data_IF_097624854461
#
_entry.id   IF_097624854461
#
_cell.length_a   1.000
_cell.length_b   1.000
_cell.length_c   1.000
_cell.angle_alpha   90.00
_cell.angle_beta   90.00
_cell.angle_gamma   90.00
#
_symmetry.space_group_name_H-M   'P 1'
#
loop_
_entity.id
_entity.type
_entity.pdbx_description
1 polymer ?
#
# COMPACT_ATOMS: atom_id res chain seq x y z
N UNK A 1 18.96 39.89 5.52
CA UNK A 1 17.93 39.29 5.18
C UNK A 1 17.67 38.18 5.47
N UNK A 2 16.63 37.72 6.30
CA UNK A 2 16.40 36.73 7.23
C UNK A 2 16.25 34.60 6.46
N UNK A 3 16.73 33.97 6.86
CA UNK A 3 17.35 32.55 6.04
C UNK A 3 15.73 32.15 5.49
N UNK A 4 14.58 32.58 5.86
CA UNK A 4 13.51 32.37 5.24
C UNK A 4 13.11 33.26 4.18
N UNK A 5 13.91 34.05 3.84
CA UNK A 5 13.25 35.03 2.37
C UNK A 5 14.02 34.22 1.84
N UNK A 6 15.73 34.10 1.96
CA UNK A 6 16.39 32.91 0.89
C UNK A 6 15.24 31.69 0.09
N UNK A 7 14.94 30.86 1.44
CA UNK A 7 14.16 29.93 1.08
C UNK A 7 12.50 30.28 -0.16
N UNK A 8 12.50 31.47 0.39
CA UNK A 8 11.19 31.93 -0.88
C UNK A 8 11.50 31.77 -2.35
N UNK A 9 12.93 32.49 -2.24
CA UNK A 9 13.79 32.74 -3.37
C UNK A 9 13.96 31.77 -4.10
N UNK A 10 14.31 30.31 -3.64
CA UNK A 10 13.85 29.12 -3.98
C UNK A 10 12.62 28.60 -4.60
N UNK A 11 11.90 28.92 -3.91
CA UNK A 11 10.32 27.95 -4.21
C UNK A 11 10.00 27.78 -5.85
N UNK A 12 10.57 29.06 -6.62
CA UNK A 12 10.09 29.12 -8.08
C UNK A 12 10.69 28.03 -8.97
N UNK A 13 12.38 28.44 -8.68
CA UNK A 13 13.20 27.54 -9.24
C UNK A 13 12.93 25.53 -8.38
N UNK A 14 12.91 25.02 -7.38
CA UNK A 14 12.03 24.23 -6.90
C UNK A 14 10.78 23.49 -7.49
N UNK A 15 9.91 24.62 -7.99
CA UNK A 15 8.78 24.17 -8.90
C UNK A 15 9.07 23.64 -10.28
N UNK A 16 10.32 24.34 -10.45
CA UNK A 16 10.64 24.00 -11.99
C UNK A 16 11.51 22.74 -11.89
N UNK A 17 11.78 22.25 -10.84
CA UNK A 17 12.57 21.05 -10.57
C UNK A 17 14.27 21.11 -10.96
N UNK A 18 14.64 22.75 -10.69
CA UNK A 18 16.21 22.87 -11.26
C UNK A 18 16.96 23.44 -10.58
N UNK A 19 16.81 22.93 -9.07
CA UNK A 19 18.07 23.01 -7.82
C UNK A 19 18.35 22.18 -7.73
N UNK A 20 20.34 22.52 -7.63
CA UNK A 20 20.81 21.25 -6.96
C UNK A 20 19.91 20.67 -5.81
N UNK A 21 20.27 18.89 -5.50
CA UNK A 21 19.67 18.15 -4.74
C UNK A 21 19.85 18.60 -3.40
N UNK A 22 21.15 19.53 -3.01
CA UNK A 22 20.99 19.67 -1.41
C UNK A 22 20.17 20.92 -1.42
N UNK A 23 20.03 21.98 -2.52
CA UNK A 23 18.98 23.08 -1.59
C UNK A 23 17.78 22.76 -2.24
N UNK A 24 17.13 21.91 -2.98
CA UNK A 24 15.91 21.05 -3.63
C UNK A 24 15.45 20.18 -1.53
N UNK A 25 16.64 19.46 -0.80
CA UNK A 25 16.19 19.19 0.22
C UNK A 25 15.89 19.97 1.51
N UNK A 26 16.80 21.09 1.44
CA UNK A 26 16.58 22.61 2.70
C UNK A 26 14.96 23.08 2.36
N UNK A 27 15.21 22.64 1.01
CA UNK A 27 13.47 23.38 0.87
C UNK A 27 11.97 22.48 0.51
N UNK A 28 12.21 21.35 1.03
CA UNK A 28 11.72 20.16 1.08
C UNK A 28 11.31 20.11 2.76
N UNK A 29 12.41 20.42 3.38
CA UNK A 29 12.58 20.55 4.98
C UNK A 29 11.72 21.53 5.62
N UNK A 30 11.88 22.96 4.93
CA UNK A 30 11.36 24.18 5.26
C UNK A 30 9.79 23.94 4.81
N UNK A 31 8.90 23.67 3.86
CA UNK A 31 8.00 22.95 3.29
C UNK A 31 6.83 22.11 4.16
N UNK A 32 8.18 21.12 4.82
CA UNK A 32 7.20 20.19 5.42
C UNK A 32 7.33 21.12 6.86
N UNK A 33 7.85 21.97 7.34
CA UNK A 33 7.51 22.91 8.70
C UNK A 33 6.76 24.00 8.66
N UNK A 34 6.47 24.43 7.24
CA UNK A 34 5.48 26.20 7.19
C UNK A 34 4.76 25.49 6.19
N UNK A 35 3.26 25.47 6.57
CA UNK A 35 2.02 25.37 5.61
C UNK A 35 1.91 26.76 5.20
N UNK A 36 2.89 27.68 5.47
CA UNK A 36 2.36 28.95 4.38
C UNK A 36 3.58 28.84 3.03
N UNK A 37 4.61 28.05 3.43
CA UNK A 37 5.14 27.51 2.41
C UNK A 37 5.01 26.83 1.27
N UNK A 38 4.31 25.60 1.71
CA UNK A 38 3.63 24.99 1.27
C UNK A 38 2.46 25.59 0.05
N UNK A 39 1.99 25.84 0.85
CA UNK A 39 0.43 26.78 -0.02
C UNK A 39 1.55 27.35 -1.31
N UNK A 40 2.37 28.11 -0.89
CA UNK A 40 3.04 29.22 -1.98
C UNK A 40 3.54 28.56 -2.76
N UNK A 41 4.73 26.96 -2.43
CA UNK A 41 4.73 26.44 -3.52
C UNK A 41 3.82 25.43 -4.38
N UNK A 42 2.68 25.27 -3.38
CA UNK A 42 1.46 24.11 -4.55
C UNK A 42 1.53 25.18 -5.62
N UNK A 43 1.41 26.49 -5.47
CA UNK A 43 0.91 27.39 -6.35
C UNK A 43 1.48 27.82 -7.62
N UNK A 44 2.67 27.63 -7.44
CA UNK A 44 4.09 27.67 -8.17
C UNK A 44 4.17 26.30 -9.01
N UNK A 45 4.16 25.46 -8.50
CA UNK A 45 3.88 24.30 -8.93
C UNK A 45 2.86 23.58 -9.74
N UNK A 46 1.33 24.97 -9.35
CA UNK A 46 0.40 24.67 -10.89
C UNK A 46 0.63 25.59 -11.84
N UNK A 47 1.26 26.56 -11.65
CA UNK A 47 1.97 27.94 -12.51
C UNK A 47 2.75 27.00 -13.35
N UNK A 48 3.81 26.30 -12.83
CA UNK A 48 4.52 25.51 -14.13
C UNK A 48 3.90 24.79 -14.81
N UNK A 49 3.08 23.66 -14.04
CA UNK A 49 2.64 22.81 -14.87
C UNK A 49 1.60 23.41 -16.28
N UNK A 50 1.05 24.49 -15.97
CA UNK A 50 0.58 25.18 -17.09
C UNK A 50 1.46 25.70 -18.33
N UNK A 51 2.80 25.53 -17.98
CA UNK A 51 4.19 25.86 -18.99
C UNK A 51 4.01 24.72 -19.65
N UNK A 52 4.12 23.82 -19.02
CA UNK A 52 4.28 22.40 -19.47
C UNK A 52 3.21 22.03 -20.50
N UNK A 53 1.82 22.65 -19.97
CA UNK A 53 0.83 22.55 -21.38
C UNK A 53 0.46 22.55 -22.42
N UNK A 54 1.37 24.47 -22.17
CA UNK A 54 1.83 24.95 -23.62
C UNK A 54 3.03 24.03 -24.77
N UNK A 55 3.76 23.07 -24.31
CA UNK A 55 4.75 22.71 -25.47
C UNK A 55 4.42 21.48 -25.58
N UNK A 56 4.18 21.76 -27.63
CA UNK A 56 3.16 20.32 -28.15
C UNK A 56 3.86 19.06 -27.59
N UNK A 57 2.60 18.57 -27.60
CA UNK A 57 3.21 16.92 -26.94
C UNK A 57 3.60 15.93 -28.26
N UNK A 58 4.50 15.86 -27.67
CA UNK A 58 6.02 14.67 -28.38
C UNK A 58 5.18 12.57 -28.09
N UNK A 59 4.97 12.38 -28.94
CA UNK A 59 4.48 11.11 -28.70
C UNK A 59 5.94 10.30 -28.16
N UNK A 60 6.15 9.11 -27.36
CA UNK A 60 6.87 8.48 -26.76
C UNK A 60 7.13 7.62 -27.82
N UNK A 61 8.77 6.74 -27.96
CA UNK A 61 8.98 5.44 -28.81
C UNK A 61 8.03 4.38 -28.40
N UNK A 62 7.65 4.05 -29.74
CA UNK A 62 6.53 2.37 -29.12
C UNK A 62 7.11 2.14 -28.22
N UNK A 63 8.40 1.42 -28.19
CA UNK A 63 9.07 0.85 -27.26
C UNK A 63 9.11 1.42 -25.68
N UNK A 64 8.97 2.71 -25.65
CA UNK A 64 8.93 3.48 -24.15
C UNK A 64 8.18 2.70 -23.18
N UNK A 65 6.42 2.69 -23.78
CA UNK A 65 5.45 1.90 -22.78
C UNK A 65 5.84 0.52 -22.50
N UNK A 66 6.56 -0.31 -23.58
CA UNK A 66 6.93 -2.03 -23.21
C UNK A 66 8.09 -1.65 -21.49
N UNK A 67 8.74 -1.03 -22.26
CA UNK A 67 10.20 -1.18 -21.66
C UNK A 67 9.78 -0.81 -20.08
N UNK A 68 8.95 0.28 -20.21
CA UNK A 68 8.37 0.54 -18.60
C UNK A 68 7.33 -0.90 -17.83
N UNK A 69 6.90 -1.01 -18.60
CA UNK A 69 5.86 -2.52 -18.01
C UNK A 69 7.00 -3.51 -17.94
N UNK A 70 8.10 -3.76 -18.61
CA UNK A 70 8.88 -4.69 -17.78
C UNK A 70 9.75 -4.33 -16.96
N UNK A 71 10.24 -2.88 -16.87
CA UNK A 71 10.51 -2.55 -15.72
C UNK A 71 10.12 -2.73 -14.23
N UNK A 72 8.64 -2.65 -14.22
CA UNK A 72 8.06 -2.99 -13.68
C UNK A 72 7.73 -3.91 -12.97
N UNK A 73 7.22 -5.01 -13.84
CA UNK A 73 7.22 -6.43 -13.94
C UNK A 73 8.77 -7.17 -13.30
N UNK A 74 9.95 -6.40 -13.58
CA UNK A 74 11.07 -6.58 -13.24
C UNK A 74 11.91 -6.53 -12.05
N UNK A 75 10.65 -5.81 -11.40
CA UNK A 75 10.80 -5.13 -9.54
C UNK A 75 10.45 -6.17 -9.14
N UNK A 76 10.92 -7.85 -8.11
CA UNK A 76 10.65 -8.27 -7.81
C UNK A 76 9.60 -8.06 -6.29
N UNK A 77 8.39 -8.46 -5.85
CA UNK A 77 7.80 -7.97 -5.08
C UNK A 77 9.11 -8.07 -4.00
N UNK A 78 9.85 -7.85 -3.77
CA UNK A 78 10.45 -7.74 -2.38
C UNK A 78 10.10 -6.97 -1.68
N UNK A 79 10.83 -7.22 -0.61
CA UNK A 79 10.49 -6.23 0.84
C UNK A 79 10.47 -4.99 0.48
N UNK A 80 11.46 -3.99 -0.38
CA UNK A 80 11.38 -2.65 -0.59
C UNK A 80 9.91 -2.09 -1.41
N UNK A 81 9.68 -3.09 -2.41
CA UNK A 81 8.11 -2.64 -2.62
C UNK A 81 7.12 -2.49 -1.65
N UNK A 82 7.12 -3.09 -0.41
CA UNK A 82 6.59 -2.84 0.45
C UNK A 82 6.48 -1.96 0.93
N UNK A 83 7.59 -1.34 1.30
CA UNK A 83 8.01 -0.09 2.16
C UNK A 83 7.17 0.79 2.45
N UNK A 84 6.32 1.50 1.32
CA UNK A 84 5.21 2.17 1.31
C UNK A 84 4.08 2.08 2.30
N UNK A 85 4.07 0.47 2.43
CA UNK A 85 2.92 0.69 4.03
C UNK A 85 4.03 0.50 5.09
N UNK A 86 4.94 0.42 5.07
CA UNK A 86 5.10 0.13 6.67
C UNK A 86 4.93 0.83 7.63
N UNK A 87 4.58 2.22 7.52
CA UNK A 87 3.94 2.68 8.86
C UNK A 87 2.56 2.65 9.02
N UNK A 88 1.97 2.33 7.93
CA UNK A 88 0.35 1.77 7.98
C UNK A 88 0.29 0.17 8.53
N UNK A 89 1.43 -0.39 8.44
CA UNK A 89 1.54 -1.77 8.98
C UNK A 89 1.76 -1.83 10.23
N UNK A 90 3.06 -0.87 10.91
CA UNK A 90 3.19 -0.11 11.67
C UNK A 90 1.93 -0.31 13.14
N UNK A 91 1.18 0.47 12.54
CA UNK A 91 0.07 1.60 13.15
C UNK A 91 -1.19 0.36 13.62
N UNK A 92 -1.69 -0.25 11.94
CA UNK A 92 -2.28 -1.40 12.41
C UNK A 92 -2.31 -2.45 13.80
N UNK A 93 -0.64 -3.31 13.46
CA UNK A 93 -0.12 -4.15 14.53
C UNK A 93 0.70 -3.82 15.46
N UNK A 94 0.38 -2.34 16.02
CA UNK A 94 1.29 -2.38 16.93
C UNK A 94 2.58 -2.11 16.87
N UNK A 95 3.23 -2.51 16.04
CA UNK A 95 4.78 -3.04 16.19
C UNK A 95 5.51 -1.61 15.50
N UNK A 96 6.95 -1.54 15.43
CA UNK A 96 7.59 -0.46 14.92
C UNK A 96 8.08 -0.85 13.36
N UNK A 97 8.71 0.71 12.86
CA UNK A 97 8.45 0.60 11.47
C UNK A 97 9.77 -0.63 11.53
N UNK A 98 10.86 -0.56 12.24
CA UNK A 98 12.05 -1.89 12.27
C UNK A 98 11.64 -3.03 12.09
N UNK A 99 10.54 -3.58 13.01
CA UNK A 99 9.90 -5.16 13.12
C UNK A 99 8.67 -4.87 12.35
N UNK A 100 8.47 -3.92 11.33
CA UNK A 100 7.28 -4.43 9.95
C UNK A 100 8.26 -4.53 8.30
N UNK A 101 9.69 -4.14 8.38
CA UNK A 101 10.48 -4.47 7.59
C UNK A 101 10.85 -5.83 8.01
N UNK A 102 11.62 -6.50 8.94
CA UNK A 102 11.17 -7.79 9.24
C UNK A 102 10.38 -8.91 8.79
N UNK A 103 9.01 -8.47 9.46
CA UNK A 103 8.25 -8.94 8.82
C UNK A 103 7.57 -9.28 7.38
N UNK A 104 8.17 -8.04 6.92
CA UNK A 104 7.67 -8.19 5.14
C UNK A 104 8.97 -8.77 4.38
N UNK A 105 10.12 -8.96 5.06
CA UNK A 105 11.27 -9.78 4.30
C UNK A 105 10.97 -11.10 4.61
N UNK A 106 10.24 -11.65 5.43
CA UNK A 106 9.40 -12.91 6.20
C UNK A 106 8.49 -13.15 4.54
N UNK A 107 7.50 -12.06 4.24
CA UNK A 107 6.44 -12.21 3.54
C UNK A 107 6.67 -12.33 2.28
N UNK A 108 7.98 -11.77 1.73
CA UNK A 108 8.55 -11.85 0.00
C UNK A 108 9.72 -13.15 0.12
N UNK A 109 9.86 -13.92 1.18
CA UNK A 109 10.79 -15.11 1.57
C UNK A 109 9.58 -16.74 0.85
N UNK A 110 9.71 -17.47 -0.05
CA UNK A 110 8.97 -18.24 -0.70
C UNK A 110 8.59 -19.47 0.52
N UNK A 111 9.85 -19.35 1.18
CA UNK A 111 9.96 -20.44 2.02
C UNK A 111 9.11 -20.33 3.24
N UNK A 112 8.73 -19.12 3.68
CA UNK A 112 8.21 -18.51 4.83
C UNK A 112 6.36 -18.95 5.24
N UNK A 113 5.82 -19.81 3.67
CA UNK A 113 4.85 -20.20 3.61
C UNK A 113 3.72 -21.02 4.56
N UNK A 114 3.15 -21.24 4.65
CA UNK A 114 2.71 -22.18 5.23
C UNK A 114 0.99 -22.64 4.34
N UNK A 115 0.58 -23.75 4.48
CA UNK A 115 -0.84 -23.82 3.93
C UNK A 115 -1.95 -23.19 4.89
N UNK A 116 -2.77 -22.56 3.55
CA UNK A 116 -4.39 -22.34 4.51
C UNK A 116 -4.97 -23.00 4.57
N UNK A 117 -6.36 -22.36 4.78
CA UNK A 117 -7.39 -23.03 4.99
C UNK A 117 -8.28 -23.23 4.18
N UNK A 118 -7.77 -22.97 2.72
CA UNK A 118 -8.25 -23.06 1.39
C UNK A 118 -7.77 -23.25 0.18
N UNK A 119 -8.13 -24.15 -0.82
CA UNK A 119 -7.38 -24.38 -2.12
C UNK A 119 -6.58 -23.01 -2.78
N UNK A 120 -5.35 -22.90 -2.57
CA UNK A 120 -5.18 -21.51 -3.22
C UNK A 120 -4.61 -20.56 -2.46
N UNK A 121 -4.67 -21.20 -0.73
CA UNK A 121 -4.14 -19.85 0.24
C UNK A 121 -2.90 -20.20 0.85
N UNK A 122 -2.55 -19.41 1.30
CA UNK A 122 -0.94 -19.80 2.55
C UNK A 122 -0.99 -18.65 3.28
N UNK A 123 -0.45 -18.94 4.64
CA UNK A 123 -0.35 -18.19 5.42
C UNK A 123 1.33 -18.13 6.12
N UNK A 124 1.42 -16.49 7.11
CA UNK A 124 2.29 -16.70 7.47
C UNK A 124 1.46 -16.06 8.98
N UNK A 125 1.96 -16.66 9.84
CA UNK A 125 1.35 -16.23 11.54
C UNK A 125 2.51 -15.26 11.87
N UNK A 126 2.68 -13.97 12.44
CA UNK A 126 3.34 -13.22 13.34
C UNK A 126 2.89 -12.93 14.59
N UNK A 127 3.71 -12.23 15.97
CA UNK A 127 3.20 -11.71 16.50
C UNK A 127 3.21 -9.94 16.41
N UNK A 128 2.59 -9.85 16.99
CA UNK A 128 1.86 -8.10 16.97
C UNK A 128 2.02 -7.48 18.33
N UNK A 129 1.97 -6.32 18.54
CA UNK A 129 1.63 -5.18 19.86
C UNK A 129 0.65 -5.50 20.47
N UNK A 130 0.97 -5.16 21.72
CA UNK A 130 -0.17 -5.49 22.49
C UNK A 130 -1.25 -4.73 22.51
N UNK A 131 -1.50 -3.60 21.57
CA UNK A 131 -3.03 -3.68 20.88
C UNK A 131 -3.54 -4.46 19.83
N UNK A 132 -3.13 -5.68 19.77
CA UNK A 132 -3.51 -6.61 19.09
C UNK A 132 -3.65 -7.88 20.28
N UNK A 133 -3.28 -7.80 21.16
CA UNK A 133 -3.67 -8.86 22.21
C UNK A 133 -5.27 -9.65 21.95
N UNK A 134 -5.28 -11.02 21.57
CA UNK A 134 -6.20 -12.08 21.57
C UNK A 134 -6.52 -11.78 20.22
N UNK A 135 -6.03 -11.29 18.70
CA UNK A 135 -6.06 -11.56 17.57
C UNK A 135 -5.22 -12.05 16.84
N UNK A 136 -5.28 -13.55 15.68
CA UNK A 136 -4.55 -13.86 15.14
C UNK A 136 -4.08 -12.49 14.27
N UNK A 137 -3.08 -12.49 14.07
CA UNK A 137 -2.22 -12.19 13.16
C UNK A 137 -1.42 -12.56 12.24
N UNK A 138 -1.52 -12.44 11.03
CA UNK A 138 -0.51 -12.61 9.91
C UNK A 138 -0.45 -12.51 8.66
N UNK A 139 0.01 -12.50 7.84
CA UNK A 139 -0.31 -12.35 6.13
C UNK A 139 -0.76 -13.67 5.39
N UNK A 140 -2.20 -13.09 4.47
CA UNK A 140 -2.23 -13.91 3.94
C UNK A 140 -1.84 -14.27 2.18
N UNK A 141 -1.62 -15.06 1.55
CA UNK A 141 -1.49 -15.36 0.11
C UNK A 141 -2.36 -16.14 -0.29
N UNK A 142 -3.13 -15.62 -1.90
CA UNK A 142 -4.36 -16.35 -2.25
C UNK A 142 -3.34 -16.26 -3.93
N UNK A 143 -4.07 -17.51 -4.38
CA UNK A 143 -3.24 -17.47 -6.11
C UNK A 143 -4.11 -16.70 -6.62
N UNK A 144 -3.57 -16.42 -8.37
CA UNK A 144 -4.27 -16.08 -9.16
C UNK A 144 -6.02 -16.98 -9.49
N UNK A 145 -7.15 -15.99 -9.25
CA UNK A 145 -8.64 -16.76 -9.57
C UNK A 145 -9.02 -17.62 -8.68
N UNK A 146 -8.21 -17.99 -7.44
CA UNK A 146 -8.63 -18.62 -6.42
C UNK A 146 -9.95 -18.05 -5.87
N UNK A 147 -10.41 -18.45 -5.12
CA UNK A 147 -11.63 -17.81 -4.14
C UNK A 147 -11.78 -18.41 -2.70
N UNK A 148 -11.62 -17.31 -2.33
CA UNK A 148 -11.87 -17.55 -0.44
C UNK A 148 -13.10 -17.72 0.19
N UNK A 149 -13.07 -18.78 0.89
CA UNK A 149 -14.50 -19.20 1.10
C UNK A 149 -15.26 -18.54 1.80
N UNK A 150 -17.14 -18.22 1.55
CA UNK A 150 -17.86 -17.46 2.53
C UNK A 150 -17.55 -17.82 3.94
N UNK A 151 -16.92 -17.17 5.10
CA UNK A 151 -17.16 -17.09 6.28
C UNK A 151 -17.81 -15.53 6.52
N UNK A 152 -17.72 -16.16 8.38
CA UNK A 152 -18.38 -15.00 9.47
C UNK A 152 -17.40 -14.85 10.35
N UNK A 153 -16.95 -13.60 10.71
CA UNK A 153 -16.32 -12.68 11.92
C UNK A 153 -17.35 -12.99 13.13
N UNK A 154 -16.29 -13.62 13.75
CA UNK A 154 -16.38 -13.92 15.18
C UNK A 154 -16.30 -12.64 16.20
N UNK A 155 -15.51 -11.95 15.86
CA UNK A 155 -14.89 -10.73 16.11
C UNK A 155 -14.54 -9.49 14.83
N UNK A 156 -14.11 -8.38 15.24
CA UNK A 156 -13.59 -7.36 14.11
C UNK A 156 -12.68 -7.86 13.19
N UNK A 157 -12.04 -7.27 12.31
CA UNK A 157 -11.02 -7.45 11.55
C UNK A 157 -10.24 -6.29 10.96
N UNK A 158 -9.41 -6.18 10.89
CA UNK A 158 -8.66 -5.25 9.83
C UNK A 158 -7.75 -5.80 8.79
N UNK A 159 -7.61 -5.34 7.87
CA UNK A 159 -6.62 -5.87 6.73
C UNK A 159 -6.07 -4.69 6.24
N UNK A 160 -4.42 -4.96 5.72
CA UNK A 160 -4.03 -4.29 4.77
C UNK A 160 -3.53 -4.91 3.83
N UNK A 161 -4.66 -4.28 2.41
CA UNK A 161 -4.08 -5.12 0.98
C UNK A 161 -2.91 -4.71 0.20
N UNK A 162 -1.94 -5.51 0.43
CA UNK A 162 -0.08 -5.46 -0.09
C UNK A 162 0.14 -5.85 -1.52
N UNK A 163 -0.60 -6.54 -2.18
CA UNK A 163 -0.41 -6.96 -4.05
C UNK A 163 -1.85 -7.78 -4.68
N UNK A 164 -1.98 -7.31 -5.17
CA UNK A 164 -2.84 -8.23 -6.31
C UNK A 164 -4.33 -7.22 -5.89
N UNK A 165 -5.02 -7.78 -6.64
CA UNK A 165 -6.85 -7.73 -6.46
C UNK A 165 -7.36 -8.79 -6.25
N UNK A 166 -8.46 -8.86 -5.92
CA UNK A 166 -9.79 -9.16 -5.48
C UNK A 166 -11.33 -8.40 -5.51
N UNK A 167 -12.02 -9.05 -5.75
CA UNK A 167 -13.21 -8.45 -6.07
C UNK A 167 -13.89 -9.55 -4.60
N UNK A 168 -14.43 -8.49 -3.65
CA UNK A 168 -15.05 -8.88 -2.43
C UNK A 168 -16.48 -8.42 -2.43
N UNK A 169 -17.45 -9.55 -1.82
CA UNK A 169 -18.64 -9.76 -1.75
C UNK A 169 -19.16 -8.27 -1.31
N UNK A 170 -18.70 -8.09 -0.34
CA UNK A 170 -18.80 -6.65 0.92
C UNK A 170 -18.37 -5.22 0.50
N UNK A 171 -17.19 -5.18 0.11
CA UNK A 171 -16.35 -4.11 -0.33
C UNK A 171 -16.14 -4.47 -1.38
N UNK A 172 -16.50 -4.62 -2.40
CA UNK A 172 -16.05 -4.53 -3.76
C UNK A 172 -14.71 -4.67 -4.32
N UNK A 173 -13.70 -3.58 -5.22
CA UNK A 173 -12.78 -4.41 -5.48
C UNK A 173 -12.00 -3.53 -4.74
N UNK A 174 -10.99 -4.59 -3.93
CA UNK A 174 -9.99 -4.27 -3.22
C UNK A 174 -8.79 -4.44 -3.85
N UNK A 175 -7.50 -3.24 -3.62
CA UNK A 175 -6.40 -3.12 -4.47
C UNK A 175 -5.06 -2.86 -3.19
N UNK A 176 -3.85 -2.62 -3.88
CA UNK A 176 -3.21 -2.72 -3.19
C UNK A 176 -3.17 -0.57 -2.19
N UNK A 177 -2.86 -1.18 -0.87
CA UNK A 177 -3.43 0.37 -0.29
C UNK A 177 -4.68 0.30 0.35
N UNK A 178 -5.32 -0.49 0.31
CA UNK A 178 -7.07 -0.81 1.14
C UNK A 178 -6.73 -1.22 1.86
N UNK A 179 -7.85 -0.86 3.11
CA UNK A 179 -7.90 -1.18 4.81
C UNK A 179 -9.06 -1.48 4.68
N UNK A 180 -9.66 -2.67 4.33
CA UNK A 180 -10.90 -2.95 4.42
C UNK A 180 -11.24 -3.50 6.28
N UNK A 181 -12.66 -3.33 6.62
CA UNK A 181 -12.38 -3.50 8.18
C UNK A 181 -13.95 -4.03 8.41
N UNK A 182 -13.58 -5.62 8.87
CA UNK A 182 -15.02 -6.14 9.12
C UNK A 182 -15.47 -5.99 10.50
N UNK A 183 -16.89 -6.35 10.59
CA UNK A 183 -17.25 -6.34 12.48
C UNK A 183 -17.59 -7.65 12.35
N UNK A 184 -17.47 -7.84 14.17
CA UNK A 184 -18.07 -9.20 14.71
C UNK A 184 -19.56 -9.71 13.74
N UNK A 185 -19.84 -10.57 13.78
CA UNK A 185 -20.66 -10.67 12.80
C UNK A 185 -21.20 -10.75 11.16
N UNK A 186 -20.40 -9.75 10.59
CA UNK A 186 -20.46 -9.98 9.15
C UNK A 186 -19.94 -11.03 7.97
N UNK A 187 -20.30 -11.20 7.68
CA UNK A 187 -20.38 -12.31 6.75
C UNK A 187 -19.72 -11.98 5.42
N UNK A 188 -18.88 -12.25 4.63
CA UNK A 188 -18.36 -12.06 3.42
C UNK A 188 -17.25 -13.49 2.63
N UNK A 189 -16.97 -13.22 1.48
CA UNK A 189 -16.29 -14.41 0.40
C UNK A 189 -15.45 -13.22 -0.26
N UNK A 190 -14.42 -13.45 -0.77
CA UNK A 190 -13.71 -13.13 -2.15
C UNK A 190 -13.03 -13.69 -3.43
N UNK A 191 -12.97 -13.35 -4.28
CA UNK A 191 -11.89 -13.47 -5.92
C UNK A 191 -10.82 -13.18 -6.14
N UNK A 192 -10.07 -13.98 -6.27
CA UNK A 192 -8.61 -13.03 -6.48
C UNK A 192 -9.26 -12.85 -8.25
N UNK A 193 -8.74 -11.68 -8.62
CA UNK A 193 -9.43 -10.83 -10.12
C UNK A 193 -7.91 -10.56 -10.98
N UNK A 194 -6.94 -10.30 -9.77
CA UNK A 194 -5.36 -10.02 -10.54
C UNK A 194 -5.12 -11.41 -11.24
N UNK A 195 -3.72 -10.95 -12.56
CA UNK A 195 -2.73 -12.51 -12.73
C UNK A 195 -1.49 -12.75 -11.87
N UNK A 196 -1.51 -11.73 -10.32
CA UNK A 196 -0.51 -11.77 -9.35
C UNK A 196 -1.08 -12.48 -8.22
N UNK A 197 -0.88 -13.38 -7.44
CA UNK A 197 -1.25 -13.51 -6.18
C UNK A 197 -1.61 -12.33 -5.33
N UNK A 198 -3.11 -12.75 -4.69
CA UNK A 198 -3.64 -11.20 -3.77
C UNK A 198 -2.69 -11.41 -2.50
N UNK A 199 -2.01 -10.74 -1.54
CA UNK A 199 -1.57 -10.60 -0.55
C UNK A 199 -2.01 -9.46 0.45
N UNK A 200 -1.99 -10.31 1.30
CA UNK A 200 -2.84 -9.13 2.73
C UNK A 200 -2.54 -9.19 3.73
N UNK A 201 -1.92 -8.28 4.78
CA UNK A 201 -2.08 -8.44 5.88
C UNK A 201 -3.25 -8.33 7.17
N UNK A 202 -3.86 -9.43 7.69
CA UNK A 202 -4.57 -9.62 8.68
C UNK A 202 -4.78 -9.55 10.10
N UNK A 203 -5.79 -8.63 10.91
CA UNK A 203 -6.08 -9.13 12.60
C UNK A 203 -7.09 -8.98 12.56
N UNK A 204 -7.42 -10.48 12.89
CA UNK A 204 -8.80 -10.91 13.21
C UNK A 204 -9.35 -11.44 14.50
N UNK A 205 -10.30 -11.42 15.29
CA UNK A 205 -10.79 -11.91 16.05
C UNK A 205 -11.40 -13.31 16.49
N UNK A 206 -11.28 -14.25 14.92
CA UNK A 206 -11.86 -15.32 14.81
C UNK A 206 -12.28 -15.12 13.73
N UNK A 207 -12.58 -16.02 13.30
CA UNK A 207 -13.89 -16.64 11.83
C UNK A 207 -14.30 -18.34 12.08
N UNK A 208 -15.48 -18.03 11.61
CA UNK A 208 -16.33 -19.20 11.74
C UNK A 208 -16.89 -19.31 9.73
N UNK A 209 -15.94 -20.46 9.20
CA UNK A 209 -16.09 -21.07 7.82
C UNK A 209 -17.19 -21.73 7.57
N UNK A 210 -18.35 -22.48 8.99
CA UNK A 210 -19.17 -23.37 9.13
C UNK A 210 -20.28 -22.91 8.74
N UNK A 211 -20.25 -21.46 8.46
CA UNK A 211 -21.96 -20.42 7.77
C UNK A 211 -22.18 -20.90 6.54
N UNK A 212 -23.64 -20.76 6.46
CA UNK A 212 -23.84 -21.11 5.03
C UNK A 212 -24.43 -20.15 4.41
N UNK A 213 -23.94 -19.65 2.79
CA UNK A 213 -24.19 -19.10 2.30
C UNK A 213 -25.55 -18.23 2.25
N UNK A 214 -25.92 -17.07 2.07
CA UNK A 214 -27.13 -16.94 1.78
C UNK A 214 -27.76 -17.51 0.67
N UNK A 215 -28.93 -17.64 0.32
CA UNK A 215 -28.87 -18.35 -1.15
C UNK A 215 -29.56 -16.79 -1.95
N UNK A 216 -29.11 -16.63 -3.19
CA UNK A 216 -29.99 -15.26 -3.53
C UNK A 216 -30.94 -15.00 -4.04
#
# INVERSE_FOLDING_TARGET
MTARHHLRDLLPVHALGSLAPDEARLVDEAVAGDAGLADELAALVEAATLIGDGVPLVAPAAAVRARLLESIAAVPVGAGALERFAARFAAIFDVTVERTRELFAHAVDPASWEKGPGPGAWLIHFEAGPACAGADTGFVKCAPGSQFPWHRHLGPEQNLILAGEAEDSRFGRLRPGDEPAAEAGSEHEFRVVSAEPFVYAVRVFGVDFNVLRPGP
#
